data_IF_053721164076
#
_entry.id   IF_053721164076
#
_cell.length_a   1.000
_cell.length_b   1.000
_cell.length_c   1.000
_cell.angle_alpha   90.00
_cell.angle_beta   90.00
_cell.angle_gamma   90.00
#
_symmetry.space_group_name_H-M   'P 1'
#
loop_
_entity.id
_entity.type
_entity.pdbx_description
1 polymer ?
#
# COMPACT_ATOMS: atom_id res chain seq x y z
N UNK A 1 3.07 -20.36 -8.23
CA UNK A 1 2.38 -20.14 -7.42
C UNK A 1 1.66 -18.42 -7.55
N UNK A 2 0.41 -18.04 -6.87
CA UNK A 2 0.41 -16.76 -6.93
C UNK A 2 1.48 -15.73 -5.86
N UNK A 3 1.88 -14.91 -5.92
CA UNK A 3 2.34 -14.09 -4.73
C UNK A 3 1.06 -13.45 -3.98
N UNK A 4 1.23 -13.76 -2.46
CA UNK A 4 0.05 -12.76 -1.59
C UNK A 4 0.36 -11.36 -1.26
N UNK A 5 -0.89 -11.00 -1.59
CA UNK A 5 -0.81 -9.16 -1.43
C UNK A 5 -1.12 -8.67 -0.43
N UNK A 6 -0.85 -7.58 0.38
CA UNK A 6 -1.33 -6.87 1.02
C UNK A 6 -2.01 -5.38 0.62
N UNK A 7 -3.23 -5.22 1.22
CA UNK A 7 -3.79 -3.94 0.22
C UNK A 7 -4.23 -2.95 1.85
N UNK A 8 -3.66 -2.01 1.81
CA UNK A 8 -4.10 -0.80 2.98
C UNK A 8 -4.75 0.13 2.17
N UNK A 9 -5.76 0.33 3.02
CA UNK A 9 -6.45 1.31 2.34
C UNK A 9 -7.57 1.23 1.33
N UNK A 10 -8.98 1.08 1.72
CA UNK A 10 -10.11 0.91 0.93
C UNK A 10 -10.92 1.65 0.73
N UNK A 11 -10.54 2.87 -0.44
CA UNK A 11 -11.02 3.59 -1.07
C UNK A 11 -11.71 3.03 -2.44
N UNK A 12 -12.03 3.94 -3.50
CA UNK A 12 -12.50 3.15 -4.62
C UNK A 12 -11.57 2.79 -5.63
N UNK A 13 -10.33 3.39 -5.60
CA UNK A 13 -9.04 2.57 -6.39
C UNK A 13 -8.82 1.13 -5.66
N UNK A 14 -8.52 1.33 -4.16
CA UNK A 14 -7.82 -0.11 -3.70
C UNK A 14 -8.98 -0.91 -3.38
N UNK A 15 -10.21 -0.85 -3.63
CA UNK A 15 -11.24 -1.93 -3.75
C UNK A 15 -11.12 -2.20 -5.08
N UNK A 16 -11.14 -1.60 -6.17
CA UNK A 16 -11.05 -2.23 -7.31
C UNK A 16 -9.64 -2.58 -7.11
N UNK A 17 -9.01 -2.52 -6.95
CA UNK A 17 -7.18 -3.38 -6.98
C UNK A 17 -7.76 -4.26 -6.15
N UNK A 18 -7.96 -4.70 -5.18
CA UNK A 18 -8.45 -6.27 -4.77
C UNK A 18 -9.52 -7.23 -5.35
N UNK A 19 -10.40 -6.27 -6.48
CA UNK A 19 -11.47 -7.27 -6.92
C UNK A 19 -10.43 -7.88 -7.92
N UNK A 20 -9.48 -7.09 -8.65
CA UNK A 20 -8.68 -7.24 -9.87
C UNK A 20 -7.93 -8.31 -9.03
N UNK A 21 -6.89 -8.62 -7.97
CA UNK A 21 -6.12 -9.18 -7.45
C UNK A 21 -6.49 -10.63 -7.20
N UNK A 22 -7.82 -10.33 -6.32
CA UNK A 22 -8.54 -11.59 -6.54
C UNK A 22 -9.65 -12.47 -7.69
N UNK A 23 -9.85 -12.20 -8.97
CA UNK A 23 -10.18 -12.19 -10.03
C UNK A 23 -9.20 -13.09 -10.71
N UNK A 24 -7.76 -12.64 -10.41
CA UNK A 24 -6.43 -13.25 -10.84
C UNK A 24 -5.95 -14.10 -10.01
N UNK A 25 -6.74 -15.01 -9.04
CA UNK A 25 -6.10 -15.55 -7.94
C UNK A 25 -5.54 -15.59 -7.26
N UNK A 26 -5.29 -14.68 -6.82
CA UNK A 26 -4.39 -13.71 -5.82
C UNK A 26 -4.57 -13.90 -4.30
N UNK A 27 -4.06 -14.31 -3.57
CA UNK A 27 -4.16 -14.31 -1.56
C UNK A 27 -4.31 -12.82 -1.84
N UNK A 28 -5.25 -12.12 -1.14
CA UNK A 28 -6.03 -10.85 -0.94
C UNK A 28 -5.74 -10.41 0.56
N UNK A 29 -5.04 -10.07 1.69
CA UNK A 29 -5.18 -9.39 3.03
C UNK A 29 -5.35 -8.29 2.38
N UNK A 30 -6.27 -7.25 3.34
CA UNK A 30 -6.61 -6.08 3.67
C UNK A 30 -7.02 -5.50 4.93
N UNK A 31 -6.54 -4.11 4.92
CA UNK A 31 -6.55 -3.61 6.51
C UNK A 31 -7.09 -2.45 5.83
N UNK A 32 -8.35 -1.73 6.57
CA UNK A 32 -8.39 0.06 6.52
C UNK A 32 -9.00 0.30 8.06
N UNK A 33 -8.83 1.68 8.09
CA UNK A 33 -9.09 2.49 9.62
C UNK A 33 -10.81 2.43 10.13
N UNK A 34 -11.75 1.96 9.07
CA UNK A 34 -12.60 2.18 9.10
C UNK A 34 -13.22 0.52 8.37
N UNK A 35 -13.34 -0.13 9.41
CA UNK A 35 -13.30 -1.88 8.91
C UNK A 35 -14.47 -2.22 7.64
N UNK A 36 -15.58 -1.40 8.11
CA UNK A 36 -16.89 -1.67 7.64
C UNK A 36 -16.68 -1.15 5.97
N UNK A 37 -15.59 -0.55 5.25
CA UNK A 37 -15.58 -0.32 4.09
C UNK A 37 -14.76 -1.92 3.24
N UNK A 38 -14.19 -2.62 4.64
CA UNK A 38 -14.09 -4.26 3.72
C UNK A 38 -14.83 -5.12 3.45
N UNK A 39 -16.55 -4.29 3.64
CA UNK A 39 -16.91 -5.56 3.44
C UNK A 39 -17.73 -6.35 2.01
N UNK A 40 -17.57 -5.55 1.21
CA UNK A 40 -17.60 -5.87 -0.52
C UNK A 40 -16.40 -6.76 -1.02
N UNK A 41 -15.23 -6.19 -0.52
CA UNK A 41 -13.88 -6.27 -0.94
C UNK A 41 -13.95 -8.58 -0.31
N UNK A 42 -14.23 -8.43 1.00
CA UNK A 42 -14.25 -9.61 2.14
C UNK A 42 -15.45 -10.40 1.66
N UNK A 43 -16.55 -10.03 0.76
CA UNK A 43 -17.28 -11.02 0.16
C UNK A 43 -17.44 -11.60 -1.41
N UNK A 44 -16.04 -10.95 -1.67
CA UNK A 44 -15.51 -11.48 -2.82
C UNK A 44 -14.30 -12.15 -2.81
N UNK A 45 -13.89 -12.08 -1.21
CA UNK A 45 -12.90 -13.27 -1.21
C UNK A 45 -11.34 -12.40 -0.50
N UNK A 46 -11.44 -11.65 -0.38
CA UNK A 46 -10.36 -10.94 0.58
C UNK A 46 -10.63 -11.06 2.39
N UNK A 47 -8.99 -11.43 2.59
CA UNK A 47 -8.86 -11.50 4.21
C UNK A 47 -9.10 -10.46 5.06
N UNK A 48 -10.09 -9.88 5.73
CA UNK A 48 -9.90 -8.81 6.43
C UNK A 48 -8.43 -8.81 7.71
N UNK A 49 -7.88 -8.19 8.08
CA UNK A 49 -7.15 -8.69 8.98
C UNK A 49 -7.41 -7.47 10.37
N UNK A 50 -7.19 -7.93 11.63
CA UNK A 50 -8.17 -7.45 12.51
C UNK A 50 -6.72 -6.03 13.05
N UNK A 51 -6.03 -6.07 13.04
CA UNK A 51 -4.69 -4.78 13.15
C UNK A 51 -3.93 -4.50 11.99
N UNK A 52 -3.20 -2.85 11.59
CA UNK A 52 -2.66 -2.69 10.88
C UNK A 52 -0.85 -4.08 10.83
N UNK A 53 -0.79 -4.06 11.84
CA UNK A 53 0.15 -5.21 12.44
C UNK A 53 0.00 -6.40 11.64
N UNK A 54 -0.97 -6.90 11.91
CA UNK A 54 -1.58 -8.61 11.26
C UNK A 54 -1.48 -8.26 9.63
N UNK A 55 -1.91 -7.01 9.16
CA UNK A 55 -1.83 -7.03 7.74
C UNK A 55 -0.34 -7.06 7.04
N UNK A 56 0.51 -6.28 7.77
CA UNK A 56 1.79 -6.14 7.22
C UNK A 56 2.40 -7.47 7.40
N UNK A 57 2.36 -8.18 8.34
CA UNK A 57 2.91 -9.40 8.73
C UNK A 57 2.25 -10.78 7.46
N UNK A 58 1.15 -10.37 6.99
CA UNK A 58 0.31 -10.97 5.68
C UNK A 58 0.90 -11.37 4.64
N UNK A 59 2.19 -10.32 4.08
CA UNK A 59 2.64 -10.87 2.92
C UNK A 59 3.68 -9.46 2.66
N UNK A 60 4.78 -10.09 1.85
CA UNK A 60 6.03 -9.72 1.66
C UNK A 60 5.91 -8.62 0.96
N UNK A 61 4.39 -8.30 -0.11
CA UNK A 61 4.08 -7.21 -1.10
C UNK A 61 2.81 -6.73 -0.50
N UNK A 62 3.07 -5.30 -0.83
CA UNK A 62 1.84 -4.25 -0.08
C UNK A 62 1.64 -3.08 -0.91
N UNK A 63 0.37 -3.21 -1.02
CA UNK A 63 -0.02 -2.05 -1.64
C UNK A 63 -0.98 -0.71 -0.68
N UNK A 64 -0.25 0.28 -0.79
CA UNK A 64 -0.87 1.55 -0.31
C UNK A 64 -2.04 2.15 -0.91
N UNK A 65 -3.15 2.29 -0.88
CA UNK A 65 -4.08 3.15 -1.19
C UNK A 65 -5.30 4.04 -0.67
N UNK A 66 -4.43 5.14 0.14
CA UNK A 66 -4.86 6.26 0.72
C UNK A 66 -5.20 7.36 0.45
N UNK A 67 -6.73 7.86 0.43
CA UNK A 67 -7.13 9.04 0.34
C UNK A 67 -6.20 10.26 0.82
N UNK A 68 -6.08 10.64 2.15
CA UNK A 68 -5.82 11.86 2.85
C UNK A 68 -4.22 12.01 3.23
N UNK A 69 -3.72 12.55 2.89
CA UNK A 69 -2.23 12.70 2.70
C UNK A 69 -1.50 11.92 3.23
N UNK A 70 0.01 11.84 2.55
CA UNK A 70 0.54 10.54 2.56
C UNK A 70 0.94 10.96 4.82
N UNK A 71 1.24 10.22 5.25
CA UNK A 71 2.08 10.20 6.79
C UNK A 71 2.78 10.99 6.74
N UNK A 72 3.55 12.23 7.54
CA UNK A 72 4.30 12.88 7.96
C UNK A 72 5.71 12.73 7.14
N UNK A 73 6.06 11.50 7.42
CA UNK A 73 7.23 10.40 7.04
C UNK A 73 7.27 10.58 5.34
N UNK A 74 6.38 9.77 5.33
CA UNK A 74 6.16 9.35 3.96
C UNK A 74 5.72 10.91 2.75
N UNK A 75 5.19 11.94 3.38
CA UNK A 75 5.27 13.26 2.75
C UNK A 75 6.61 13.66 2.61
N UNK A 76 7.68 13.50 3.76
CA UNK A 76 8.80 14.70 3.92
C UNK A 76 9.70 13.81 2.49
N UNK A 77 9.34 12.27 2.66
CA UNK A 77 10.05 11.35 1.67
C UNK A 77 9.71 11.78 0.26
N UNK A 78 8.57 11.73 0.24
CA UNK A 78 8.10 12.15 -1.23
C UNK A 78 8.41 13.61 -1.48
N UNK A 79 8.77 14.49 -0.73
CA UNK A 79 9.45 16.00 -1.28
C UNK A 79 10.86 15.76 -1.53
N UNK A 80 10.84 14.70 -0.36
CA UNK A 80 12.89 15.00 -0.81
C UNK A 80 13.24 13.92 -2.54
N UNK A 81 12.56 13.18 -2.38
CA UNK A 81 12.28 12.18 -4.00
C UNK A 81 12.35 13.37 -5.17
N UNK A 82 11.50 14.28 -4.96
CA UNK A 82 11.09 15.37 -5.83
C UNK A 82 12.45 16.15 -6.26
N UNK A 83 12.34 16.73 -5.00
CA UNK A 83 13.69 17.77 -5.41
C UNK A 83 14.97 17.00 -5.70
N UNK A 84 15.44 15.59 -5.44
CA UNK A 84 16.22 15.02 -5.89
C UNK A 84 16.49 14.30 -7.47
N UNK A 85 15.19 14.66 -8.23
CA UNK A 85 14.40 14.10 -9.38
C UNK A 85 14.00 12.60 -9.63
N UNK A 86 13.25 12.28 -8.41
CA UNK A 86 12.72 10.97 -8.83
C UNK A 86 11.29 11.61 -8.68
N UNK A 87 10.32 10.93 -9.43
CA UNK A 87 8.89 11.21 -9.27
C UNK A 87 8.73 11.87 -10.83
N UNK A 88 9.41 12.68 -11.65
CA UNK A 88 8.89 13.66 -12.53
C UNK A 88 8.33 12.56 -13.38
N UNK A 89 8.38 11.24 -13.82
CA UNK A 89 8.26 10.72 -15.27
C UNK A 89 7.53 9.48 -14.80
N UNK A 90 7.12 8.89 -13.17
CA UNK A 90 5.98 8.38 -12.81
C UNK A 90 6.64 8.04 -11.71
N UNK A 91 5.36 6.97 -11.39
CA UNK A 91 5.74 6.39 -9.57
C UNK A 91 6.45 5.42 -9.42
N UNK A 92 7.56 5.01 -10.19
CA UNK A 92 8.82 4.14 -10.44
C UNK A 92 9.81 4.13 -9.62
N UNK A 93 10.15 5.16 -9.92
CA UNK A 93 11.05 6.33 -8.95
C UNK A 93 11.00 6.43 -7.54
N UNK A 94 9.98 6.33 -7.11
CA UNK A 94 9.46 6.81 -5.51
C UNK A 94 10.00 5.10 -5.10
N UNK A 95 9.21 3.92 -5.50
CA UNK A 95 9.62 2.70 -4.92
C UNK A 95 10.96 2.46 -5.05
N UNK A 96 11.93 2.65 -6.10
CA UNK A 96 13.07 2.51 -5.91
C UNK A 96 13.53 3.04 -4.77
N UNK A 97 13.73 4.28 -4.60
CA UNK A 97 14.19 5.22 -3.18
C UNK A 97 13.43 4.83 -1.87
N UNK A 98 12.15 3.74 -2.30
CA UNK A 98 11.92 3.23 -0.49
C UNK A 98 12.01 1.89 -0.33
N UNK A 99 13.27 1.07 -1.58
CA UNK A 99 13.98 0.22 -0.75
C UNK A 99 14.77 0.77 -0.10
N UNK A 100 15.37 -0.47 0.88
CA UNK A 100 16.06 -0.18 2.55
C UNK A 100 17.29 0.25 2.11
N UNK A 101 17.58 0.70 1.30
CA UNK A 101 19.17 1.62 0.42
C UNK A 101 19.33 3.18 0.95
N UNK A 102 17.56 3.67 0.68
CA UNK A 102 17.73 4.18 0.76
C UNK A 102 16.51 5.30 2.09
N UNK A 103 16.47 4.47 2.94
CA UNK A 103 15.54 4.69 4.00
C UNK A 103 16.85 5.70 5.18
N UNK A 104 17.62 4.87 5.13
CA UNK A 104 19.00 5.51 6.01
C UNK A 104 19.11 6.82 5.52
N UNK A 105 18.86 7.38 4.45
CA UNK A 105 19.38 8.94 3.77
C UNK A 105 17.97 10.28 3.88
N UNK A 106 16.77 9.57 4.53
CA UNK A 106 15.80 10.41 4.23
C UNK A 106 16.14 11.61 5.96
N UNK A 107 16.16 12.44 5.79
CA UNK A 107 16.67 13.32 6.83
C UNK A 107 14.73 12.95 7.75
N UNK A 108 15.39 12.61 9.37
CA UNK A 108 14.52 12.46 10.22
C UNK A 108 13.55 14.11 10.30
N UNK A 109 11.94 13.83 10.20
CA UNK A 109 11.36 14.75 10.40
C UNK A 109 11.83 15.88 11.56
#
# INVERSE_FOLDING_TARGET
MSTPVTLIGLGPMGQAMVRTLLAEGHQVTVWNRTPSRAADVVAAGAKLAATPADALAASELLILSLADGLPAAVQAYYTWAREHGHGGDNWTRIIDAMRPQAVDVVPAA
#
